data_IF_062105704321
#
_entry.id   IF_062105704321
#
_cell.length_a   1.000
_cell.length_b   1.000
_cell.length_c   1.000
_cell.angle_alpha   90.00
_cell.angle_beta   90.00
_cell.angle_gamma   90.00
#
_symmetry.space_group_name_H-M   'P 1'
#
loop_
_entity.id
_entity.type
_entity.pdbx_description
1 polymer ?
#
# COMPACT_ATOMS: atom_id res chain seq x y z
N UNK A 1 13.69 3.14 13.27
CA UNK A 1 12.63 3.22 12.16
C UNK A 1 13.00 2.99 10.95
N UNK A 2 14.29 2.65 10.24
CA UNK A 2 14.01 2.28 8.77
C UNK A 2 12.75 1.14 8.80
N UNK A 3 13.58 -0.04 9.91
CA UNK A 3 12.88 -1.33 10.10
C UNK A 3 11.20 -1.41 10.36
N UNK A 4 10.94 0.14 11.18
CA UNK A 4 9.96 0.10 11.64
C UNK A 4 9.03 0.45 9.90
N UNK A 5 9.42 1.38 9.05
CA UNK A 5 8.62 1.76 8.19
C UNK A 5 8.73 0.49 7.02
N UNK A 6 9.29 -0.27 7.10
CA UNK A 6 9.56 -1.23 6.49
C UNK A 6 8.60 -2.64 6.60
N UNK A 7 8.63 -2.38 8.36
CA UNK A 7 7.22 -3.14 8.90
C UNK A 7 6.09 -2.86 8.66
N UNK A 8 5.55 -1.50 8.44
CA UNK A 8 4.60 -0.93 8.27
C UNK A 8 4.24 -1.15 7.18
N UNK A 9 4.94 -1.19 5.84
CA UNK A 9 4.71 -1.27 4.14
C UNK A 9 4.14 -2.99 4.08
N UNK A 10 5.25 -3.72 5.13
CA UNK A 10 4.78 -5.22 4.87
C UNK A 10 3.40 -5.22 5.51
N UNK A 11 3.26 -4.69 6.43
CA UNK A 11 1.89 -4.85 6.98
C UNK A 11 0.50 -4.69 6.20
N UNK A 12 0.88 -3.38 5.35
CA UNK A 12 0.13 -2.48 4.40
C UNK A 12 0.00 -3.15 2.86
N UNK A 13 1.19 -4.33 2.89
CA UNK A 13 0.97 -5.70 1.71
C UNK A 13 -0.28 -6.41 2.50
N UNK A 14 0.32 -6.77 3.35
CA UNK A 14 -0.72 -8.17 3.98
C UNK A 14 -1.92 -7.72 4.43
N UNK A 15 -2.10 -6.52 4.50
CA UNK A 15 -3.75 -6.39 4.61
C UNK A 15 -4.02 -5.97 3.01
N UNK A 16 -3.72 -5.46 2.10
CA UNK A 16 -3.79 -5.37 0.62
C UNK A 16 -4.41 -7.08 0.09
N UNK A 17 -3.22 -7.73 0.27
CA UNK A 17 -3.45 -9.41 -0.01
C UNK A 17 -4.95 -9.88 0.96
N UNK A 18 -5.33 -9.46 2.30
CA UNK A 18 -6.56 -10.00 2.69
C UNK A 18 -8.14 -9.18 2.52
N UNK A 19 -7.15 -8.52 1.43
CA UNK A 19 -8.54 -8.06 1.08
C UNK A 19 -9.37 -8.98 0.05
N UNK A 20 -8.36 -9.90 -1.06
CA UNK A 20 -8.64 -10.93 -1.46
C UNK A 20 -9.17 -11.89 -0.99
N UNK A 21 -9.21 -12.23 -0.08
CA UNK A 21 -9.64 -13.10 0.64
C UNK A 21 -11.11 -12.90 1.70
N UNK A 22 -11.75 -11.71 1.50
CA UNK A 22 -12.97 -11.02 1.64
C UNK A 22 -12.64 -10.33 3.44
N UNK A 23 -11.78 -10.10 3.46
CA UNK A 23 -11.16 -9.96 5.30
C UNK A 23 -11.04 -8.51 5.19
N UNK A 24 -11.74 -7.19 4.27
CA UNK A 24 -11.52 -6.36 3.96
C UNK A 24 -10.31 -5.54 3.93
N UNK A 25 -9.78 -4.39 3.62
CA UNK A 25 -8.94 -3.29 3.23
C UNK A 25 -8.47 -3.12 1.96
N UNK A 26 -7.83 -2.33 1.48
CA UNK A 26 -7.25 -1.58 0.35
C UNK A 26 -7.05 -1.96 -0.94
N UNK A 27 -6.76 -3.61 -0.84
CA UNK A 27 -7.20 -4.68 -1.76
C UNK A 27 -8.83 -5.21 -2.30
N UNK A 28 -9.80 -4.50 -1.25
CA UNK A 28 -10.58 -5.21 -1.05
C UNK A 28 -11.77 -3.88 -2.47
N UNK A 29 -10.82 -2.70 -2.40
CA UNK A 29 -11.08 -1.87 -3.68
C UNK A 29 -11.12 -2.68 -4.51
N UNK A 30 -9.51 -2.49 -4.82
CA UNK A 30 -8.61 -3.29 -6.44
C UNK A 30 -9.92 -4.91 -6.85
N UNK A 31 -10.52 -5.36 -6.27
CA UNK A 31 -10.93 -6.57 -6.38
C UNK A 31 -12.29 -6.18 -7.12
N UNK A 32 -13.13 -5.44 -6.31
CA UNK A 32 -14.40 -5.01 -6.06
C UNK A 32 -14.95 -4.31 -7.22
N UNK A 33 -14.06 -2.80 -7.28
CA UNK A 33 -13.79 -2.20 -8.47
C UNK A 33 -13.37 -2.61 -9.58
N UNK A 34 -12.26 -3.53 -9.51
CA UNK A 34 -11.28 -3.53 -10.72
C UNK A 34 -11.89 -5.29 -11.25
N UNK A 35 -12.04 -5.74 -10.97
CA UNK A 35 -12.00 -7.31 -11.12
C UNK A 35 -13.30 -7.34 -11.48
N UNK A 36 -15.09 -7.25 -10.43
CA UNK A 36 -15.91 -7.43 -10.89
C UNK A 36 -16.30 -6.68 -12.26
N UNK A 37 -16.01 -5.88 -12.84
CA UNK A 37 -16.27 -5.31 -13.80
C UNK A 37 -15.74 -5.75 -14.99
N UNK A 38 -14.29 -6.64 -14.86
CA UNK A 38 -13.39 -6.76 -16.15
C UNK A 38 -12.93 -5.60 -16.89
N UNK A 39 -12.83 -4.58 -16.28
CA UNK A 39 -12.18 -3.35 -16.68
C UNK A 39 -10.42 -3.39 -15.94
N UNK A 40 -9.86 -3.42 -16.78
CA UNK A 40 -8.58 -3.99 -16.19
C UNK A 40 -7.83 -2.48 -16.39
N UNK A 41 -8.79 -1.25 -16.69
CA UNK A 41 -8.25 0.16 -16.52
C UNK A 41 -8.44 0.65 -15.20
N UNK A 42 -9.60 0.03 -14.46
CA UNK A 42 -9.21 0.09 -13.08
C UNK A 42 -9.07 0.03 -11.96
N UNK A 43 -8.36 -1.70 -12.55
CA UNK A 43 -7.23 -2.56 -11.51
C UNK A 43 -6.15 -1.85 -11.82
N UNK A 44 -5.78 -1.07 -12.92
CA UNK A 44 -4.40 -0.86 -13.32
C UNK A 44 -4.38 0.77 -12.37
N UNK A 45 -5.39 1.44 -12.42
CA UNK A 45 -6.05 2.26 -11.25
C UNK A 45 -5.47 2.62 -10.10
N UNK A 46 -6.25 1.22 -9.48
CA UNK A 46 -6.48 0.96 -8.23
C UNK A 46 -4.52 0.74 -7.88
N UNK A 47 -4.31 -0.37 -8.79
CA UNK A 47 -2.34 -0.36 -8.35
C UNK A 47 -1.66 0.53 -8.67
N UNK A 48 -1.79 1.66 -9.13
CA UNK A 48 -1.26 2.87 -9.11
C UNK A 48 -1.04 3.83 -8.05
N UNK A 49 -2.57 3.94 -7.58
CA UNK A 49 -3.21 4.28 -6.27
C UNK A 49 -1.97 3.85 -4.84
N UNK A 50 -2.32 2.49 -4.73
CA UNK A 50 -1.33 1.73 -3.89
C UNK A 50 0.04 1.93 -4.25
N UNK A 51 0.69 1.83 -5.65
CA UNK A 51 2.20 2.22 -5.45
C UNK A 51 2.59 3.43 -4.66
N UNK A 52 1.62 4.56 -5.42
CA UNK A 52 1.52 5.89 -4.92
C UNK A 52 1.42 6.27 -3.10
N UNK A 53 0.92 5.44 -2.35
CA UNK A 53 0.40 5.26 -0.84
C UNK A 53 2.04 4.75 -0.28
N UNK A 54 2.58 3.46 -0.85
CA UNK A 54 3.43 2.90 -0.59
C UNK A 54 4.20 4.08 -0.59
N UNK A 55 5.32 4.36 -1.75
CA UNK A 55 6.04 5.52 -2.00
C UNK A 55 6.06 6.95 -1.14
N UNK A 56 4.79 7.50 -0.66
CA UNK A 56 4.30 8.48 0.28
C UNK A 56 5.25 8.07 1.33
N UNK A 57 4.57 7.00 1.69
CA UNK A 57 5.29 6.31 3.14
C UNK A 57 6.45 6.20 3.58
N UNK A 58 7.01 5.19 2.15
CA UNK A 58 8.43 5.30 2.12
C UNK A 58 9.57 6.81 2.43
N UNK A 59 9.32 7.77 1.35
CA UNK A 59 9.70 8.69 1.29
C UNK A 59 9.48 9.62 2.73
N UNK A 60 8.41 9.35 3.12
CA UNK A 60 8.54 10.36 4.18
C UNK A 60 9.16 9.19 5.75
N UNK A 61 9.18 7.68 6.05
CA UNK A 61 9.91 7.48 6.74
C UNK A 61 11.33 6.92 7.01
N UNK A 62 11.57 7.39 5.52
CA UNK A 62 13.28 7.92 5.05
C UNK A 62 13.15 9.18 5.42
N UNK A 63 13.07 10.26 5.19
CA UNK A 63 12.63 11.92 5.78
C UNK A 63 12.48 11.73 7.13
N UNK A 64 12.01 10.74 7.80
CA UNK A 64 12.02 10.93 9.31
C UNK A 64 13.46 10.08 9.91
N UNK A 65 13.54 8.82 9.37
CA UNK A 65 14.55 7.98 9.93
C UNK A 65 16.12 9.07 9.65
N UNK A 66 15.88 9.90 8.20
CA UNK A 66 17.59 10.94 8.33
C UNK A 66 17.42 12.17 9.24
N UNK A 67 16.13 12.44 9.68
CA UNK A 67 16.08 13.61 10.64
C UNK A 67 16.62 13.08 12.26
N UNK A 68 15.45 12.00 12.45
CA UNK A 68 16.48 10.99 13.60
C UNK A 68 17.66 10.44 13.73
N UNK A 69 18.19 10.32 12.80
CA UNK A 69 19.75 9.97 12.80
C UNK A 69 20.47 10.63 12.67
N UNK A 70 20.64 12.09 12.70
CA UNK A 70 21.19 13.27 12.44
C UNK A 70 21.39 13.87 13.89
N UNK A 71 20.27 13.43 15.06
CA UNK A 71 20.80 13.17 16.29
C UNK A 71 21.41 12.71 17.21
#
# INVERSE_FOLDING_TARGET
ILALTTATIGLLGATAMAGTVGGGGIGDLAITYGYQRFDAFATLTTALVLIVIVQLIQTLGTRLARRLRRE
#
